data_IF_307221313314
#
_entry.id   IF_307221313314
#
_cell.length_a   1.000
_cell.length_b   1.000
_cell.length_c   1.000
_cell.angle_alpha   90.00
_cell.angle_beta   90.00
_cell.angle_gamma   90.00
#
_symmetry.space_group_name_H-M   'P 1'
#
loop_
_entity.id
_entity.type
_entity.pdbx_description
1 polymer ?
#
# COMPACT_ATOMS: atom_id res chain seq x y z
N UNK A 1 32.23 21.68 -35.72
CA UNK A 1 31.18 21.85 -35.23
C UNK A 1 29.96 22.70 -35.80
N UNK A 2 30.82 23.65 -35.55
CA UNK A 2 29.24 25.20 -36.27
C UNK A 2 29.59 24.55 -37.81
N UNK A 3 30.24 24.45 -38.44
CA UNK A 3 29.94 23.95 -40.19
C UNK A 3 28.75 22.73 -40.47
N UNK A 4 28.78 22.02 -39.48
CA UNK A 4 27.90 20.83 -39.51
C UNK A 4 26.29 21.47 -39.50
N UNK A 5 26.28 22.83 -39.10
CA UNK A 5 24.73 23.89 -39.33
C UNK A 5 24.45 24.43 -40.11
N UNK A 6 25.73 24.34 -40.97
CA UNK A 6 25.73 25.47 -42.29
C UNK A 6 25.56 24.94 -43.42
N UNK A 7 26.42 23.73 -43.52
CA UNK A 7 27.00 22.84 -44.97
C UNK A 7 26.58 21.48 -44.38
N UNK A 8 25.64 21.02 -45.22
CA UNK A 8 25.56 19.65 -45.27
C UNK A 8 26.08 18.79 -46.58
N UNK A 9 26.97 17.76 -46.60
CA UNK A 9 27.34 17.43 -47.59
C UNK A 9 26.80 16.17 -47.97
N UNK A 10 26.02 15.80 -49.16
CA UNK A 10 25.65 14.44 -49.19
C UNK A 10 26.60 13.46 -50.18
N UNK A 11 27.35 12.74 -49.47
CA UNK A 11 27.95 11.94 -50.53
C UNK A 11 28.03 10.14 -50.55
N UNK A 12 28.48 9.49 -51.01
CA UNK A 12 27.95 8.03 -51.07
C UNK A 12 27.34 7.21 -49.38
N UNK A 13 27.32 8.12 -48.62
CA UNK A 13 27.20 7.67 -47.25
C UNK A 13 25.57 8.07 -47.10
N UNK A 14 24.95 9.00 -48.01
CA UNK A 14 23.53 9.37 -47.71
C UNK A 14 22.49 8.55 -48.05
N UNK A 15 23.18 7.82 -49.37
CA UNK A 15 22.24 6.77 -50.27
C UNK A 15 21.97 5.66 -49.04
N UNK A 16 22.96 5.13 -48.48
CA UNK A 16 23.33 3.73 -47.85
C UNK A 16 22.17 4.03 -46.59
N UNK A 17 21.83 5.41 -46.15
CA UNK A 17 21.42 5.74 -44.79
C UNK A 17 19.61 5.28 -44.70
N UNK A 18 19.29 5.41 -46.65
CA UNK A 18 17.81 5.16 -47.01
C UNK A 18 17.51 3.89 -46.97
N UNK A 19 18.27 2.85 -47.03
CA UNK A 19 18.08 1.42 -46.56
C UNK A 19 17.84 0.95 -44.85
N UNK A 20 17.97 2.08 -44.26
CA UNK A 20 17.23 2.17 -42.49
C UNK A 20 15.93 2.45 -41.99
N UNK A 21 15.44 1.71 -41.58
CA UNK A 21 13.68 2.24 -41.12
C UNK A 21 13.80 3.19 -40.55
N UNK A 22 14.08 3.19 -39.80
CA UNK A 22 14.40 4.57 -38.78
C UNK A 22 14.70 5.78 -39.44
N UNK A 23 16.15 5.50 -40.64
CA UNK A 23 15.85 7.07 -41.26
C UNK A 23 14.96 7.40 -42.33
N UNK A 24 14.17 6.33 -42.68
CA UNK A 24 13.01 6.23 -43.73
C UNK A 24 11.79 6.82 -42.66
N UNK A 25 11.72 6.81 -41.67
CA UNK A 25 10.77 7.19 -40.70
C UNK A 25 11.02 8.55 -40.67
N UNK A 26 12.15 8.92 -40.14
CA UNK A 26 12.76 10.37 -40.09
C UNK A 26 12.54 11.35 -41.26
N UNK A 27 12.59 10.47 -42.38
CA UNK A 27 12.31 11.68 -43.98
C UNK A 27 10.70 11.76 -43.70
N UNK A 28 9.97 10.63 -43.90
CA UNK A 28 8.45 10.86 -43.68
C UNK A 28 8.61 11.92 -42.88
N UNK A 29 8.70 11.50 -41.41
CA UNK A 29 8.07 12.64 -40.61
C UNK A 29 8.35 14.28 -41.12
N UNK A 30 9.58 14.77 -41.74
CA UNK A 30 10.34 16.06 -42.16
C UNK A 30 9.52 16.65 -43.23
N UNK A 31 8.83 15.80 -44.05
CA UNK A 31 8.33 15.77 -45.19
C UNK A 31 6.98 16.42 -44.55
N UNK A 32 6.37 15.29 -43.26
CA UNK A 32 5.05 15.72 -43.22
C UNK A 32 4.71 16.99 -42.16
N UNK A 33 5.92 17.38 -41.80
CA UNK A 33 5.74 19.09 -41.34
C UNK A 33 4.80 18.55 -39.39
N UNK A 34 4.65 17.88 -38.80
CA UNK A 34 3.74 17.32 -38.15
C UNK A 34 4.66 17.63 -36.58
N UNK A 35 5.58 17.98 -36.37
CA UNK A 35 6.30 18.36 -35.02
C UNK A 35 5.92 18.66 -33.70
N UNK A 36 4.67 19.57 -33.74
CA UNK A 36 4.10 19.45 -32.73
C UNK A 36 3.27 18.21 -32.40
N UNK A 37 2.98 17.23 -33.43
CA UNK A 37 2.00 15.58 -32.91
C UNK A 37 3.23 15.06 -32.18
N UNK A 38 4.48 15.17 -33.38
CA UNK A 38 5.47 14.55 -32.46
C UNK A 38 5.75 14.67 -30.89
N UNK A 39 6.41 16.07 -31.11
CA UNK A 39 6.49 16.57 -29.41
C UNK A 39 5.49 16.04 -28.57
N UNK A 40 3.92 16.00 -28.88
CA UNK A 40 2.65 15.65 -28.21
C UNK A 40 3.20 14.08 -27.93
N UNK A 41 3.35 12.65 -28.89
CA UNK A 41 3.70 11.80 -29.17
C UNK A 41 4.29 10.94 -27.67
N UNK A 42 5.81 11.90 -27.75
CA UNK A 42 6.97 11.84 -26.76
C UNK A 42 6.31 12.27 -25.67
N UNK A 43 5.56 12.86 -25.38
CA UNK A 43 5.18 13.43 -23.61
C UNK A 43 4.44 12.06 -23.46
N UNK A 44 2.90 11.86 -24.14
CA UNK A 44 2.26 10.98 -23.90
C UNK A 44 2.69 9.96 -23.89
N UNK A 45 3.81 9.44 -24.04
CA UNK A 45 4.20 7.92 -24.24
C UNK A 45 5.35 8.23 -23.25
N UNK A 46 5.98 9.53 -22.33
CA UNK A 46 6.38 9.47 -21.01
C UNK A 46 5.62 9.54 -19.88
N UNK A 47 4.65 9.83 -19.80
CA UNK A 47 3.47 10.27 -19.52
C UNK A 47 2.55 8.92 -18.68
N UNK A 48 2.52 8.42 -20.02
CA UNK A 48 2.18 6.65 -19.59
C UNK A 48 3.05 5.85 -19.18
N UNK A 49 4.52 6.11 -19.94
CA UNK A 49 5.95 5.29 -19.09
C UNK A 49 6.11 5.43 -17.93
N UNK A 50 5.82 6.47 -17.09
CA UNK A 50 6.00 6.89 -15.72
C UNK A 50 4.93 6.48 -14.81
N UNK A 51 3.50 6.32 -15.41
CA UNK A 51 2.67 6.00 -14.75
C UNK A 51 2.59 4.07 -14.55
N UNK A 52 2.93 3.19 -15.62
CA UNK A 52 2.95 2.39 -15.67
C UNK A 52 4.19 1.84 -14.67
N UNK A 53 5.42 2.17 -14.42
CA UNK A 53 6.77 2.60 -13.78
C UNK A 53 5.86 2.11 -12.45
N UNK A 54 5.13 3.43 -12.45
CA UNK A 54 4.79 3.68 -10.81
C UNK A 54 3.42 2.36 -10.23
N UNK A 55 2.83 2.15 -11.62
CA UNK A 55 1.70 0.68 -10.85
C UNK A 55 2.50 -0.56 -10.17
N UNK A 56 3.30 -0.60 -11.30
CA UNK A 56 4.36 -2.10 -11.23
C UNK A 56 4.81 -2.06 -9.75
N UNK A 57 5.84 -0.57 -9.61
CA UNK A 57 6.12 -0.18 -7.74
C UNK A 57 5.46 -0.29 -7.08
N UNK A 58 3.98 -0.13 -7.16
CA UNK A 58 2.69 -0.35 -6.21
C UNK A 58 2.46 -1.13 -6.17
N UNK A 59 2.23 -2.68 -6.69
CA UNK A 59 1.53 -3.74 -7.04
C UNK A 59 2.70 -4.55 -6.39
N UNK A 60 3.95 -4.33 -6.39
CA UNK A 60 4.82 -5.29 -5.74
C UNK A 60 5.14 -4.88 -4.63
N UNK A 61 4.45 -3.89 -3.78
CA UNK A 61 4.57 -3.06 -2.56
C UNK A 61 2.97 -3.85 -1.59
N UNK A 62 2.17 -3.61 -2.58
CA UNK A 62 0.66 -4.17 -2.38
C UNK A 62 0.98 -5.96 -2.09
N UNK A 63 1.55 -6.49 -2.99
CA UNK A 63 1.81 -7.98 -2.23
C UNK A 63 2.64 -8.26 -1.60
N UNK A 64 3.36 -7.15 -1.20
CA UNK A 64 4.37 -7.62 0.19
C UNK A 64 3.73 -7.06 1.51
N UNK A 65 2.65 -6.51 1.23
CA UNK A 65 2.00 -6.10 2.48
C UNK A 65 0.75 -6.81 2.61
N UNK A 66 0.22 -7.92 1.87
CA UNK A 66 -1.13 -8.44 1.63
C UNK A 66 -0.73 -9.80 2.96
N UNK A 67 -0.08 -10.27 3.45
CA UNK A 67 0.52 -11.19 4.66
C UNK A 67 0.07 -10.65 6.10
N UNK A 68 0.97 -9.23 5.56
CA UNK A 68 0.48 -8.02 6.86
C UNK A 68 -0.85 -7.76 7.25
N UNK A 69 -1.49 -7.85 6.04
CA UNK A 69 -2.59 -7.44 6.20
C UNK A 69 -3.68 -7.96 6.66
N UNK A 70 -3.73 -9.39 6.37
CA UNK A 70 -4.52 -10.34 6.82
C UNK A 70 -4.19 -11.13 7.97
N UNK A 71 -3.08 -10.69 8.95
CA UNK A 71 -2.74 -10.83 10.17
C UNK A 71 -2.93 -9.29 10.93
N UNK A 72 -3.21 -8.28 10.22
CA UNK A 72 -3.52 -7.37 10.95
C UNK A 72 -5.49 -7.21 11.07
N UNK A 73 -5.87 -8.07 9.82
CA UNK A 73 -7.19 -8.20 10.38
C UNK A 73 -7.71 -8.47 11.15
N UNK A 74 -6.98 -10.06 11.37
CA UNK A 74 -7.06 -10.83 12.37
C UNK A 74 -7.23 -10.53 13.78
N UNK A 75 -6.22 -9.85 14.04
CA UNK A 75 -5.70 -9.27 15.68
C UNK A 75 -6.69 -8.15 15.33
N UNK A 76 -7.10 -7.17 15.20
CA UNK A 76 -8.15 -6.42 15.16
C UNK A 76 -9.47 -6.53 15.11
N UNK A 77 -9.42 -7.55 14.69
CA UNK A 77 -11.16 -8.49 14.87
C UNK A 77 -11.25 -9.52 16.29
N UNK A 78 -10.06 -9.92 16.68
CA UNK A 78 -10.15 -10.75 17.78
C UNK A 78 -10.15 -9.41 19.21
N UNK A 79 -9.54 -8.69 18.72
CA UNK A 79 -9.61 -7.62 20.13
C UNK A 79 -10.72 -6.61 19.85
N UNK A 80 -11.78 -6.54 18.66
CA UNK A 80 -12.98 -5.75 18.64
C UNK A 80 -13.83 -6.98 19.54
N UNK A 81 -14.14 -8.15 19.11
CA UNK A 81 -14.74 -8.78 19.75
C UNK A 81 -14.57 -8.76 21.23
N UNK A 82 -13.42 -8.51 21.57
CA UNK A 82 -12.94 -8.69 23.24
C UNK A 82 -13.39 -7.12 23.57
N UNK A 83 -13.36 -6.15 22.98
CA UNK A 83 -13.75 -5.50 23.33
C UNK A 83 -13.49 -4.48 24.64
N UNK A 84 -12.12 -4.70 25.25
CA UNK A 84 -11.72 -3.90 26.32
C UNK A 84 -11.68 -2.66 26.53
N UNK A 85 -12.38 -1.79 27.05
CA UNK A 85 -12.56 -0.67 27.81
C UNK A 85 -11.27 -0.04 28.13
N UNK A 86 -11.11 1.65 27.83
CA UNK A 86 -10.10 1.89 28.66
C UNK A 86 -9.69 2.00 30.57
N UNK A 87 -8.71 1.64 30.78
CA UNK A 87 -8.94 1.32 32.15
C UNK A 87 -9.81 0.25 32.99
N UNK A 88 -10.10 -0.63 32.27
CA UNK A 88 -11.14 -1.84 32.73
C UNK A 88 -10.43 -2.93 33.32
N UNK A 89 -8.85 -3.34 32.54
CA UNK A 89 -7.91 -4.22 33.01
C UNK A 89 -7.82 -3.58 34.79
N UNK A 90 -7.64 -2.34 34.92
CA UNK A 90 -7.12 -1.96 36.55
C UNK A 90 -8.61 -1.77 37.09
N UNK A 91 -9.64 -1.52 36.89
CA UNK A 91 -10.74 -1.76 37.66
C UNK A 91 -10.92 -2.94 38.04
N UNK A 92 -11.06 -4.07 36.72
CA UNK A 92 -11.22 -5.42 37.19
C UNK A 92 -10.37 -6.04 38.29
N UNK A 93 -9.12 -5.42 38.48
CA UNK A 93 -7.31 -6.21 39.09
C UNK A 93 -8.35 -5.23 40.52
N UNK A 94 -8.56 -4.03 40.55
CA UNK A 94 -9.07 -3.74 41.91
C UNK A 94 -10.28 -4.22 42.67
N UNK A 95 -11.66 -4.60 41.46
CA UNK A 95 -12.72 -4.90 41.75
C UNK A 95 -12.80 -6.81 42.27
N UNK A 96 -11.80 -7.53 41.69
CA UNK A 96 -11.31 -9.19 42.17
C UNK A 96 -10.36 -9.24 43.23
N UNK A 97 -9.53 -7.92 43.85
CA UNK A 97 -8.32 -7.88 45.09
C UNK A 97 -9.27 -7.68 46.16
N UNK A 98 -10.94 -6.98 46.17
CA UNK A 98 -11.69 -6.44 46.60
C UNK A 98 -12.84 -7.56 47.21
N UNK A 99 -13.75 -8.36 45.85
CA UNK A 99 -13.78 -8.90 46.24
C UNK A 99 -13.35 -10.81 47.15
N UNK A 100 -11.92 -10.84 46.42
CA UNK A 100 -11.42 -12.27 46.93
C UNK A 100 -11.12 -11.63 48.88
N UNK A 101 -10.86 -10.64 48.94
CA UNK A 101 -10.24 -10.29 50.08
C UNK A 101 -11.78 -10.43 51.27
N UNK A 102 -12.95 -10.22 50.40
CA UNK A 102 -14.15 -10.15 51.24
C UNK A 102 -14.79 -11.57 51.32
N UNK A 103 -14.44 -12.29 50.55
CA UNK A 103 -14.41 -14.32 51.31
C UNK A 103 -13.43 -14.50 52.66
N UNK A 104 -12.10 -13.65 52.69
CA UNK A 104 -11.56 -14.11 53.36
C UNK A 104 -12.19 -13.75 55.08
N UNK A 105 -12.21 -12.42 54.64
CA UNK A 105 -12.96 -11.35 56.15
C UNK A 105 -13.99 -12.33 56.52
N UNK A 106 -14.96 -13.20 55.97
CA UNK A 106 -15.94 -13.33 56.16
C UNK A 106 -15.66 -15.13 56.94
N UNK A 107 -14.61 -15.73 55.84
CA UNK A 107 -14.38 -16.62 57.03
C UNK A 107 -13.60 -16.42 58.31
N UNK A 108 -12.73 -15.45 58.30
CA UNK A 108 -11.99 -15.36 59.26
C UNK A 108 -13.28 -14.50 60.49
N UNK A 109 -14.14 -13.70 60.40
CA UNK A 109 -15.37 -13.32 60.70
C UNK A 109 -16.18 -14.26 61.89
N UNK A 110 -16.62 -14.96 61.06
CA UNK A 110 -17.41 -16.24 61.40
C UNK A 110 -16.87 -17.18 62.61
N UNK A 111 -14.73 -17.33 62.45
CA UNK A 111 -14.26 -17.83 62.63
C UNK A 111 -13.77 -17.05 64.43
N UNK A 112 -13.89 -15.77 64.17
CA UNK A 112 -13.55 -14.98 65.52
C UNK A 112 -14.80 -15.00 66.07
N UNK A 113 -16.11 -15.13 65.40
CA UNK A 113 -17.34 -15.46 66.02
C UNK A 113 -17.79 -16.55 66.87
N UNK A 114 -17.74 -17.37 66.37
CA UNK A 114 -17.69 -19.17 67.09
C UNK A 114 -16.63 -19.11 68.33
N UNK A 115 -15.61 -18.48 68.26
CA UNK A 115 -14.47 -18.49 69.29
C UNK A 115 -15.16 -17.78 70.80
N UNK A 116 -15.70 -16.42 69.90
CA UNK A 116 -16.43 -15.24 70.57
C UNK A 116 -17.29 -15.80 71.99
N UNK A 117 -18.08 -15.90 71.07
CA UNK A 117 -19.98 -16.14 71.46
C UNK A 117 -20.57 -17.17 71.20
N UNK A 118 -20.98 -17.64 69.90
CA UNK A 118 -21.10 -18.88 69.26
C UNK A 118 -21.41 -20.27 69.54
N UNK A 119 -20.24 -20.57 70.26
CA UNK A 119 -20.41 -22.05 70.96
C UNK A 119 -20.67 -21.57 72.41
N UNK A 120 -22.02 -22.67 72.47
CA UNK A 120 -22.66 -22.00 73.72
C UNK A 120 -21.57 -22.74 75.36
N UNK A 121 -21.11 -23.74 75.19
CA UNK A 121 -20.12 -24.79 76.08
C UNK A 121 -18.83 -24.12 75.86
N UNK A 122 -17.95 -23.41 75.19
CA UNK A 122 -16.51 -23.28 74.84
C UNK A 122 -16.26 -21.81 74.41
N UNK A 123 -16.98 -20.99 74.09
CA UNK A 123 -16.64 -19.47 74.03
C UNK A 123 -16.26 -19.13 74.87
N UNK A 124 -15.50 -17.63 74.85
CA UNK A 124 -14.89 -17.08 75.33
C UNK A 124 -16.05 -16.00 76.65
N UNK A 125 -17.16 -15.78 76.18
CA UNK A 125 -18.47 -14.96 76.76
C UNK A 125 -18.89 -15.97 77.45
N UNK A 126 -18.88 -17.31 77.35
CA UNK A 126 -19.75 -18.31 77.87
C UNK A 126 -18.32 -19.03 79.31
N UNK A 127 -17.04 -18.34 78.92
CA UNK A 127 -16.07 -18.95 80.21
C UNK A 127 -15.93 -18.11 80.77
N UNK A 128 -15.90 -17.07 80.81
CA UNK A 128 -15.72 -15.44 81.39
C UNK A 128 -16.87 -15.65 82.42
N UNK A 129 -18.32 -15.42 81.61
CA UNK A 129 -19.59 -15.66 82.66
C UNK A 129 -19.24 -16.64 83.45
N UNK A 130 -18.92 -18.11 83.53
CA UNK A 130 -18.92 -19.07 84.57
C UNK A 130 -17.74 -18.43 85.70
N UNK A 131 -16.26 -17.85 84.87
CA UNK A 131 -15.16 -17.70 86.13
C UNK A 131 -15.68 -16.48 86.66
N UNK A 132 -16.96 -15.51 86.65
CA UNK A 132 -17.86 -14.79 86.74
C UNK A 132 -18.04 -15.03 88.12
N UNK A 133 -19.37 -15.77 87.96
CA UNK A 133 -20.19 -16.11 88.85
C UNK A 133 -19.32 -16.96 90.34
N UNK A 134 -18.33 -18.13 89.41
CA UNK A 134 -17.42 -18.53 90.77
C UNK A 134 -16.35 -17.03 91.47
N UNK A 135 -16.42 -15.99 90.83
CA UNK A 135 -15.44 -15.04 91.79
C UNK A 135 -16.77 -14.23 92.23
N UNK A 136 -18.06 -13.92 92.26
CA UNK A 136 -19.15 -13.58 92.39
C UNK A 136 -19.06 -13.94 94.08
N UNK A 137 -19.43 -15.35 94.13
CA UNK A 137 -19.48 -16.70 95.24
C UNK A 137 -18.20 -16.23 95.98
N UNK A 138 -17.49 -16.15 95.64
CA UNK A 138 -16.00 -15.53 96.42
C UNK A 138 -15.78 -14.17 96.92
N UNK A 139 -16.59 -13.35 96.30
CA UNK A 139 -16.67 -12.16 96.62
C UNK A 139 -17.30 -12.03 97.69
N UNK A 140 -18.41 -12.59 98.04
CA UNK A 140 -19.45 -12.91 99.35
C UNK A 140 -18.91 -13.33 100.45
N UNK A 141 -17.91 -14.25 100.26
CA UNK A 141 -17.15 -15.03 101.32
C UNK A 141 -16.01 -14.00 101.26
N UNK A 142 -15.10 -13.37 100.53
CA UNK A 142 -13.93 -12.63 101.24
C UNK A 142 -14.37 -11.46 100.17
N UNK A 143 -13.82 -10.41 101.33
CA UNK A 143 -13.94 -8.93 100.33
C UNK A 143 -12.76 -8.26 99.47
N UNK A 144 -11.85 -9.30 99.72
CA UNK A 144 -10.48 -9.38 98.75
C UNK A 144 -10.81 -9.42 97.60
N UNK A 145 -11.65 -10.64 97.20
CA UNK A 145 -12.48 -10.74 95.67
C UNK A 145 -12.49 -10.19 94.90
N UNK A 146 -13.32 -9.08 95.46
CA UNK A 146 -13.91 -7.63 94.73
C UNK A 146 -13.53 -7.09 93.46
N UNK A 147 -12.46 -6.58 93.75
CA UNK A 147 -11.67 -6.00 92.75
C UNK A 147 -11.20 -6.98 91.83
N UNK A 148 -11.32 -8.22 91.67
CA UNK A 148 -10.92 -9.16 90.95
C UNK A 148 -12.61 -9.18 90.28
N UNK A 149 -13.04 -9.60 90.85
CA UNK A 149 -14.93 -9.57 90.45
C UNK A 149 -15.28 -8.43 89.41
N UNK A 150 -14.68 -7.11 89.76
CA UNK A 150 -14.23 -5.87 89.24
C UNK A 150 -13.84 -6.26 87.32
N UNK A 151 -12.52 -6.75 87.74
CA UNK A 151 -12.01 -6.78 86.35
C UNK A 151 -12.31 -7.73 85.61
N UNK A 152 -13.11 -8.93 85.94
CA UNK A 152 -13.78 -10.09 85.39
C UNK A 152 -15.32 -9.19 84.45
N UNK A 153 -16.14 -8.71 85.39
CA UNK A 153 -17.38 -8.15 85.03
C UNK A 153 -16.35 -7.28 83.49
N UNK A 154 -15.84 -6.52 83.90
CA UNK A 154 -15.62 -5.20 83.07
C UNK A 154 -14.89 -6.20 81.36
N UNK A 155 -13.76 -7.16 81.93
CA UNK A 155 -13.24 -8.05 80.93
C UNK A 155 -14.50 -8.55 79.39
N UNK A 156 -15.78 -9.12 80.50
CA UNK A 156 -16.84 -9.89 79.90
C UNK A 156 -17.75 -8.61 78.97
N UNK A 157 -17.61 -7.71 79.73
CA UNK A 157 -18.43 -5.77 79.06
C UNK A 157 -17.47 -5.91 77.68
N UNK A 158 -16.09 -6.33 77.76
CA UNK A 158 -15.05 -5.50 76.57
C UNK A 158 -15.23 -6.77 75.53
N UNK A 159 -15.53 -8.29 76.02
CA UNK A 159 -15.73 -9.45 75.02
C UNK A 159 -16.90 -9.11 74.50
N UNK A 160 -18.07 -8.65 75.28
CA UNK A 160 -18.96 -8.62 74.63
C UNK A 160 -19.66 -7.37 73.54
N UNK A 161 -18.88 -6.38 73.67
CA UNK A 161 -18.83 -4.97 72.78
C UNK A 161 -18.23 -5.27 71.74
N UNK A 162 -16.97 -6.01 72.07
CA UNK A 162 -15.58 -6.80 70.69
C UNK A 162 -16.45 -7.50 69.89
N UNK A 163 -17.41 -8.23 69.88
CA UNK A 163 -18.12 -9.24 69.84
C UNK A 163 -19.24 -8.95 68.86
N UNK A 164 -19.86 -8.02 69.66
CA UNK A 164 -21.00 -7.20 68.87
C UNK A 164 -20.45 -6.58 67.93
N UNK A 165 -19.03 -5.99 67.35
CA UNK A 165 -18.64 -4.92 66.77
C UNK A 165 -17.76 -5.87 65.14
N UNK A 166 -17.34 -7.02 65.68
CA UNK A 166 -17.42 -8.10 64.61
C UNK A 166 -18.18 -8.31 64.35
N UNK A 167 -19.22 -8.70 64.66
CA UNK A 167 -20.76 -9.14 64.25
C UNK A 167 -21.20 -7.96 63.10
N UNK A 168 -21.19 -6.55 63.47
CA UNK A 168 -21.76 -5.37 62.90
C UNK A 168 -20.64 -5.51 61.56
N UNK A 169 -19.50 -5.49 61.41
CA UNK A 169 -18.45 -5.63 60.71
C UNK A 169 -18.65 -6.54 59.67
N UNK A 170 -18.95 -7.50 59.71
CA UNK A 170 -18.87 -8.98 59.05
C UNK A 170 -20.42 -8.92 58.23
N UNK A 171 -21.69 -7.97 59.18
CA UNK A 171 -22.49 -8.02 58.20
C UNK A 171 -22.47 -7.31 56.93
N UNK A 172 -21.30 -6.26 57.00
CA UNK A 172 -21.24 -5.21 55.81
C UNK A 172 -20.91 -6.00 54.89
N UNK A 173 -19.99 -7.09 55.10
CA UNK A 173 -18.76 -7.64 54.49
C UNK A 173 -19.92 -7.88 52.73
N UNK A 174 -19.94 -7.34 51.34
CA UNK A 174 -20.10 -7.75 50.55
C UNK A 174 -19.51 -9.00 50.09
N UNK A 175 -20.41 -9.69 49.35
CA UNK A 175 -20.06 -10.85 48.51
C UNK A 175 -20.89 -11.77 47.46
N UNK A 176 -20.21 -11.49 46.47
CA UNK A 176 -20.70 -11.83 45.43
C UNK A 176 -19.72 -12.90 44.91
N UNK A 177 -20.05 -13.90 44.93
CA UNK A 177 -19.05 -14.99 44.55
C UNK A 177 -18.95 -15.13 42.59
N UNK A 178 -20.25 -15.17 42.11
CA UNK A 178 -20.88 -14.76 40.51
C UNK A 178 -20.00 -13.69 40.17
N UNK A 179 -20.17 -12.55 40.74
CA UNK A 179 -19.20 -11.84 39.79
C UNK A 179 -17.93 -11.80 40.17
N UNK A 180 -17.44 -12.32 40.96
CA UNK A 180 -15.97 -12.92 41.37
C UNK A 180 -15.35 -13.60 40.26
N UNK A 181 -16.28 -14.82 40.10
CA UNK A 181 -16.14 -15.38 39.01
C UNK A 181 -15.94 -14.99 37.61
N UNK A 182 -17.21 -13.86 36.85
CA UNK A 182 -17.19 -12.93 35.62
C UNK A 182 -15.63 -12.31 35.81
N UNK A 183 -15.04 -11.27 36.75
CA UNK A 183 -14.03 -10.87 36.93
C UNK A 183 -13.07 -11.76 36.27
N UNK A 184 -13.06 -12.82 37.41
CA UNK A 184 -11.40 -13.59 36.88
C UNK A 184 -11.60 -14.01 35.57
N UNK A 185 -12.70 -14.50 35.11
CA UNK A 185 -12.80 -14.74 33.53
C UNK A 185 -12.05 -14.02 32.69
N UNK A 186 -12.71 -12.72 32.46
CA UNK A 186 -12.71 -11.46 31.97
C UNK A 186 -11.04 -11.10 31.53
N UNK A 187 -10.76 -11.13 33.29
CA UNK A 187 -8.98 -10.78 33.43
C UNK A 187 -7.91 -12.01 32.29
N UNK A 188 -8.71 -13.04 32.86
CA UNK A 188 -7.93 -14.38 32.16
C UNK A 188 -7.85 -13.96 31.06
N UNK A 189 -8.97 -13.67 30.36
CA UNK A 189 -9.02 -13.14 28.60
C UNK A 189 -7.93 -12.66 28.53
N UNK A 190 -7.84 -11.19 29.17
CA UNK A 190 -7.38 -9.68 28.95
C UNK A 190 -5.60 -10.43 28.95
N UNK A 191 -5.58 -11.47 29.86
CA UNK A 191 -4.07 -12.02 29.87
C UNK A 191 -3.40 -12.74 29.09
N UNK A 192 -4.53 -13.34 28.42
CA UNK A 192 -4.54 -14.41 27.52
C UNK A 192 -3.74 -13.43 25.76
N UNK A 193 -4.97 -12.68 26.04
CA UNK A 193 -4.46 -11.67 24.41
C UNK A 193 -3.41 -10.89 24.64
N UNK A 194 -2.77 -10.03 26.03
CA UNK A 194 -1.72 -9.41 26.58
C UNK A 194 -0.49 -10.31 25.77
N UNK A 195 -0.52 -12.30 26.53
CA UNK A 195 0.39 -12.65 25.93
C UNK A 195 0.60 -12.54 24.62
N UNK A 196 -0.39 -13.51 23.91
CA UNK A 196 -0.61 -13.21 22.40
C UNK A 196 0.07 -12.15 21.66
N UNK A 197 -0.22 -11.16 22.09
CA UNK A 197 0.18 -9.79 21.55
C UNK A 197 1.37 -9.13 21.90
N UNK A 198 2.16 -9.68 22.89
CA UNK A 198 3.16 -9.53 23.67
C UNK A 198 3.19 -8.63 24.16
N UNK A 199 2.26 -7.50 24.75
CA UNK A 199 1.85 -6.36 25.56
C UNK A 199 1.88 -7.12 26.60
N UNK A 200 1.89 -5.53 27.72
CA UNK A 200 1.02 -5.82 29.42
C UNK A 200 -0.53 -5.77 28.91
N UNK A 201 -1.26 -6.05 29.75
CA UNK A 201 -2.34 -6.07 29.62
C UNK A 201 -3.47 -4.35 29.91
N UNK A 202 -2.68 -4.29 30.58
CA UNK A 202 -3.04 -2.40 30.67
C UNK A 202 -2.66 -1.18 28.96
N UNK A 203 -2.25 -2.05 28.49
CA UNK A 203 -1.80 -1.36 27.31
C UNK A 203 -2.06 -1.73 25.72
N UNK A 204 -3.46 -3.02 26.13
CA UNK A 204 -4.26 -3.75 25.49
C UNK A 204 -4.86 -2.74 24.70
N UNK A 205 -5.53 -1.66 25.33
CA UNK A 205 -5.92 -0.73 24.40
C UNK A 205 -5.37 0.01 23.47
N UNK A 206 -4.44 0.79 23.45
CA UNK A 206 -3.25 1.51 23.03
C UNK A 206 -3.52 0.85 21.47
N UNK A 207 -2.92 -0.65 22.00
CA UNK A 207 -2.07 -1.85 21.40
C UNK A 207 -2.94 -1.95 19.65
N UNK A 208 -4.86 -2.04 20.29
CA UNK A 208 -5.56 -1.91 19.94
C UNK A 208 -5.74 -0.89 18.86
N UNK A 209 -5.64 0.32 19.24
CA UNK A 209 -5.70 1.88 18.21
C UNK A 209 -4.61 1.26 17.67
N UNK A 210 -3.51 1.22 17.65
CA UNK A 210 -2.64 1.09 16.89
C UNK A 210 -2.44 0.14 16.11
N UNK A 211 -3.02 -1.25 15.99
CA UNK A 211 -3.13 -1.77 14.74
C UNK A 211 -4.90 -1.53 13.98
N UNK A 212 -5.18 -1.15 14.35
CA UNK A 212 -6.54 -0.14 13.38
C UNK A 212 -6.02 0.74 12.52
N UNK A 213 -4.85 1.32 13.67
CA UNK A 213 -4.16 2.77 12.69
C UNK A 213 -3.47 1.83 11.69
N UNK A 214 -2.99 0.90 11.66
CA UNK A 214 -1.92 0.36 10.42
C UNK A 214 -2.83 -0.33 9.74
N UNK A 215 -3.88 -1.05 10.13
CA UNK A 215 -4.68 -1.69 9.08
C UNK A 215 -5.36 -0.60 8.26
N UNK A 216 -5.87 0.40 8.86
CA UNK A 216 -6.47 1.90 7.98
C UNK A 216 -5.44 1.83 7.03
N UNK A 217 -4.19 2.29 7.42
CA UNK A 217 -3.10 2.60 6.32
C UNK A 217 -3.28 1.70 5.18
N UNK A 218 -2.89 0.78 5.52
CA UNK A 218 -3.17 -0.70 4.36
C UNK A 218 -4.15 -0.35 3.60
N UNK A 219 -5.00 0.05 4.14
CA UNK A 219 -6.63 -0.12 3.15
C UNK A 219 -6.42 1.38 2.12
N UNK A 220 -6.67 2.37 3.03
CA UNK A 220 -6.36 3.56 1.99
C UNK A 220 -5.07 3.12 0.89
N UNK A 221 -3.73 2.65 1.19
CA UNK A 221 -2.53 2.43 0.23
C UNK A 221 -3.23 1.32 -0.95
N UNK A 222 -4.33 0.77 0.03
CA UNK A 222 -5.10 -0.27 -1.87
C UNK A 222 -6.02 0.55 -2.50
N UNK A 223 -6.79 1.42 -2.11
CA UNK A 223 -7.02 2.10 -2.88
C UNK A 223 -6.78 3.33 -3.69
N UNK A 224 -5.49 3.54 -3.39
CA UNK A 224 -4.90 4.37 -4.19
C UNK A 224 -4.09 3.93 -5.05
N UNK A 225 -3.89 2.45 -4.69
CA UNK A 225 -3.32 1.54 -6.12
C UNK A 225 -4.54 1.63 -7.67
N UNK A 226 -5.97 1.63 -6.76
CA UNK A 226 -6.91 1.42 -8.06
C UNK A 226 -7.02 2.27 -8.71
N UNK A 227 -6.81 3.78 -8.10
CA UNK A 227 -6.71 5.33 -8.73
C UNK A 227 -5.72 4.93 -9.73
N UNK A 228 -4.66 5.14 -9.34
CA UNK A 228 -3.28 4.96 -10.53
C UNK A 228 -3.18 4.19 -11.46
N UNK A 229 -4.16 2.54 -11.62
CA UNK A 229 -4.34 2.10 -12.60
C UNK A 229 -5.32 2.72 -13.57
N UNK A 230 -6.53 3.20 -13.08
CA UNK A 230 -7.55 4.27 -14.20
C UNK A 230 -6.41 5.00 -14.30
N UNK A 231 -5.46 5.65 -13.97
CA UNK A 231 -5.10 7.02 -14.86
C UNK A 231 -3.51 6.30 -15.36
N UNK A 232 -3.35 5.25 -15.21
CA UNK A 232 -2.13 4.80 -16.25
C UNK A 232 -2.91 4.40 -17.45
N UNK A 233 -4.37 3.55 -17.59
CA UNK A 233 -5.09 3.43 -18.78
C UNK A 233 -5.52 4.34 -19.27
N UNK A 234 -5.67 5.38 -18.54
CA UNK A 234 -6.48 6.79 -19.50
C UNK A 234 -5.12 7.50 -20.31
N UNK A 235 -4.01 7.26 -19.60
CA UNK A 235 -2.41 8.10 -20.21
C UNK A 235 -2.29 6.85 -21.38
N UNK A 236 -2.34 5.45 -21.70
CA UNK A 236 -2.22 4.50 -22.32
C UNK A 236 -3.26 4.82 -23.28
N UNK A 237 -4.47 5.10 -23.18
CA UNK A 237 -5.51 5.57 -24.23
C UNK A 237 -5.28 6.94 -24.97
N UNK A 238 -4.85 7.80 -24.10
CA UNK A 238 -4.79 9.33 -24.92
C UNK A 238 -3.11 9.21 -25.76
N UNK A 239 -2.18 8.25 -25.38
CA UNK A 239 -0.83 7.99 -25.57
C UNK A 239 -0.93 7.15 -27.29
N UNK A 240 -2.48 6.14 -27.22
CA UNK A 240 -2.86 5.11 -28.71
C UNK A 240 -3.49 6.14 -29.65
N UNK A 241 -4.16 7.04 -28.91
CA UNK A 241 -5.31 8.31 -29.68
C UNK A 241 -4.48 8.84 -30.21
N UNK A 242 -2.68 9.48 -29.99
CA UNK A 242 -1.90 10.49 -30.42
C UNK A 242 -1.11 9.53 -31.57
N UNK A 243 -0.75 8.17 -31.16
CA UNK A 243 -0.26 7.41 -31.65
C UNK A 243 -0.99 6.87 -33.63
N UNK A 244 -2.28 6.52 -33.42
CA UNK A 244 -3.17 6.50 -34.12
C UNK A 244 -3.00 8.00 -35.49
N UNK A 245 -3.42 9.17 -34.36
CA UNK A 245 -3.24 10.28 -35.75
C UNK A 245 -2.02 10.89 -36.24
N UNK A 246 -0.55 10.30 -35.37
CA UNK A 246 0.70 10.02 -36.22
C UNK A 246 0.61 9.05 -37.42
N UNK A 247 0.07 7.83 -37.43
CA UNK A 247 0.05 7.00 -38.54
C UNK A 247 -0.60 7.49 -39.87
N UNK A 248 -1.74 8.49 -39.15
CA UNK A 248 -3.13 8.77 -40.60
C UNK A 248 -1.83 10.32 -40.88
N UNK A 249 -1.63 10.75 -40.08
CA UNK A 249 -0.31 11.94 -40.82
C UNK A 249 0.83 11.27 -41.74
N UNK A 250 1.71 10.33 -41.36
CA UNK A 250 2.04 9.90 -41.81
C UNK A 250 2.04 9.05 -42.80
N UNK A 251 0.83 8.69 -43.13
CA UNK A 251 0.18 7.78 -44.14
C UNK A 251 -0.26 8.86 -45.19
N UNK A 252 -0.68 9.97 -44.94
CA UNK A 252 -1.18 11.10 -45.84
C UNK A 252 0.46 11.54 -46.59
N UNK A 253 1.52 11.65 -46.13
CA UNK A 253 2.58 12.24 -46.23
C UNK A 253 3.61 11.12 -47.24
N UNK A 254 3.58 9.85 -46.79
CA UNK A 254 3.88 8.92 -47.90
C UNK A 254 3.33 8.52 -48.78
N UNK A 255 2.04 8.84 -48.79
CA UNK A 255 1.48 8.64 -50.53
C UNK A 255 2.15 9.97 -51.45
N UNK A 256 1.76 11.03 -50.84
CA UNK A 256 2.17 12.56 -51.50
C UNK A 256 3.51 12.40 -51.88
N UNK A 257 4.89 12.16 -51.17
CA UNK A 257 6.15 11.46 -51.07
C UNK A 257 6.18 11.08 -51.99
N UNK A 258 5.94 9.83 -52.08
CA UNK A 258 5.55 8.44 -52.97
C UNK A 258 5.19 9.12 -54.14
N UNK A 259 4.27 9.80 -54.68
CA UNK A 259 4.15 10.17 -56.14
C UNK A 259 5.33 11.39 -56.52
N UNK A 260 5.94 12.43 -55.71
CA UNK A 260 6.12 13.28 -56.01
C UNK A 260 7.51 12.59 -56.47
N UNK A 261 8.78 11.54 -55.72
CA UNK A 261 9.88 10.86 -55.72
C UNK A 261 9.73 10.11 -57.06
N UNK A 262 8.33 9.47 -57.46
CA UNK A 262 8.32 8.88 -59.01
C UNK A 262 8.05 9.57 -60.11
N UNK A 263 7.34 11.17 -59.80
CA UNK A 263 7.59 11.63 -60.53
C UNK A 263 9.33 12.51 -60.51
N UNK A 264 9.65 12.69 -60.00
CA UNK A 264 11.19 13.03 -60.06
C UNK A 264 12.13 12.02 -60.56
N UNK A 265 12.32 11.10 -60.20
CA UNK A 265 13.21 9.56 -60.65
C UNK A 265 13.30 9.03 -62.32
N UNK A 266 11.51 9.45 -62.63
CA UNK A 266 11.36 9.29 -64.21
C UNK A 266 11.96 10.35 -64.98
N UNK A 267 12.36 11.50 -64.68
CA UNK A 267 13.32 12.17 -65.39
C UNK A 267 14.69 12.15 -65.05
N UNK A 268 15.17 10.94 -64.11
CA UNK A 268 16.30 10.80 -63.87
C UNK A 268 16.64 9.42 -64.51
N UNK A 269 16.21 9.48 -65.84
CA UNK A 269 16.65 8.35 -66.56
C UNK A 269 15.95 6.61 -65.92
N UNK A 270 14.95 7.15 -65.39
CA UNK A 270 14.13 5.86 -64.57
C UNK A 270 13.07 5.39 -65.22
N UNK A 271 12.20 5.58 -66.21
CA UNK A 271 11.38 6.09 -66.68
C UNK A 271 10.08 4.84 -66.28
N UNK A 272 10.34 3.68 -66.50
CA UNK A 272 9.38 2.48 -65.81
C UNK A 272 9.19 2.43 -64.24
N UNK A 273 10.13 3.15 -63.31
CA UNK A 273 10.31 3.02 -61.65
C UNK A 273 9.38 3.71 -61.08
N UNK A 274 8.40 2.99 -59.98
CA UNK A 274 7.80 3.84 -59.69
C UNK A 274 7.94 3.24 -58.06
N UNK A 275 8.07 4.27 -56.93
CA UNK A 275 8.85 4.16 -55.99
C UNK A 275 7.58 4.39 -54.85
N UNK A 276 7.53 3.50 -53.51
CA UNK A 276 6.16 3.36 -52.81
C UNK A 276 6.63 3.76 -51.55
N UNK A 277 5.67 3.80 -50.27
CA UNK A 277 6.19 4.18 -48.92
C UNK A 277 5.10 2.88 -48.14
N UNK A 278 5.67 2.05 -47.53
CA UNK A 278 4.26 1.26 -47.00
C UNK A 278 4.39 1.81 -45.32
N UNK A 279 3.36 1.98 -44.96
CA UNK A 279 3.75 2.66 -43.42
C UNK A 279 2.77 1.42 -42.59
N UNK A 280 3.47 0.77 -42.13
CA UNK A 280 2.72 -0.24 -40.95
C UNK A 280 2.81 0.07 -39.39
N UNK A 281 1.81 0.25 -39.12
CA UNK A 281 1.33 0.08 -37.54
C UNK A 281 1.14 -0.74 -36.79
N UNK A 282 1.65 -0.94 -35.40
CA UNK A 282 1.82 -1.98 -34.65
C UNK A 282 1.29 -1.35 -33.25
N UNK A 283 0.32 -1.09 -33.15
CA UNK A 283 -0.56 -0.48 -31.40
C UNK A 283 -0.07 -1.18 -30.38
N UNK A 284 0.73 -2.16 -30.79
CA UNK A 284 1.34 -3.63 -29.13
C UNK A 284 2.72 -2.93 -28.92
N UNK A 285 3.32 -2.28 -29.90
CA UNK A 285 4.59 -2.06 -30.18
C UNK A 285 5.12 -0.82 -29.87
N UNK A 286 4.43 0.26 -29.17
CA UNK A 286 4.56 1.96 -29.62
C UNK A 286 5.80 2.00 -28.42
N UNK A 287 6.33 3.02 -29.73
CA UNK A 287 7.55 3.87 -28.64
C UNK A 287 7.51 5.49 -28.82
N UNK A 288 8.28 6.19 -27.91
CA UNK A 288 8.10 7.41 -28.06
C UNK A 288 8.06 7.92 -29.50
N UNK A 289 8.40 7.61 -30.60
CA UNK A 289 8.09 7.94 -31.96
C UNK A 289 6.97 7.39 -32.49
N UNK A 290 5.71 7.20 -31.53
CA UNK A 290 4.81 6.33 -32.32
C UNK A 290 4.76 5.24 -32.57
N UNK A 291 4.13 4.15 -33.21
CA UNK A 291 3.66 2.69 -33.40
C UNK A 291 4.06 2.26 -34.96
N UNK A 292 4.75 3.45 -35.43
CA UNK A 292 4.70 2.81 -37.26
C UNK A 292 6.28 2.27 -37.69
N UNK A 293 6.13 1.42 -38.31
CA UNK A 293 7.08 1.33 -39.22
C UNK A 293 7.21 1.64 -40.43
N UNK A 294 8.23 2.36 -41.11
CA UNK A 294 8.07 2.55 -42.74
C UNK A 294 8.96 2.03 -43.81
N UNK A 295 8.71 1.62 -44.81
CA UNK A 295 9.31 0.61 -45.54
C UNK A 295 9.44 1.29 -46.77
N UNK A 296 10.54 1.84 -47.45
CA UNK A 296 10.26 2.10 -48.98
C UNK A 296 10.56 1.08 -49.91
N UNK A 297 9.78 1.00 -50.78
CA UNK A 297 9.82 0.22 -51.99
C UNK A 297 9.89 0.60 -53.13
N UNK A 298 10.33 -0.57 -53.95
CA UNK A 298 10.63 0.27 -55.66
C UNK A 298 10.64 -0.56 -56.72
N UNK A 299 9.33 -0.56 -57.49
CA UNK A 299 9.21 -1.18 -58.51
C UNK A 299 9.86 -0.57 -59.65
N UNK A 300 10.93 -1.30 -60.32
CA UNK A 300 12.59 -1.08 -61.64
C UNK A 300 11.21 -0.73 -62.90
N UNK A 301 10.72 -1.59 -63.09
CA UNK A 301 9.91 -2.40 -64.49
C UNK A 301 8.82 -2.63 -63.73
N UNK A 302 7.75 -2.21 -65.30
CA UNK A 302 6.29 -2.66 -65.71
C UNK A 302 6.65 -4.14 -65.20
N UNK A 303 5.22 -4.77 -64.34
CA UNK A 303 5.30 -6.12 -64.47
C UNK A 303 5.82 -6.61 -62.97
N UNK A 304 6.68 -6.42 -62.67
CA UNK A 304 7.58 -6.68 -61.40
C UNK A 304 7.11 -6.34 -60.14
N UNK A 305 7.21 -6.93 -58.94
CA UNK A 305 6.38 -6.82 -57.80
C UNK A 305 7.17 -5.61 -57.53
N UNK A 306 6.48 -4.51 -56.21
CA UNK A 306 7.81 -3.66 -55.42
C UNK A 306 8.60 -4.38 -54.40
N UNK A 307 9.70 -4.17 -54.22
CA UNK A 307 10.53 -5.13 -52.95
C UNK A 307 11.20 -3.53 -52.42
N UNK A 308 11.69 -4.00 -51.61
CA UNK A 308 12.43 -3.15 -50.14
C UNK A 308 13.68 -2.74 -50.95
N UNK A 309 14.08 -1.59 -51.04
CA UNK A 309 14.86 -0.97 -51.46
C UNK A 309 16.42 -1.75 -51.48
N UNK A 310 16.54 -2.25 -50.21
CA UNK A 310 17.78 -2.82 -49.63
C UNK A 310 17.74 -4.05 -50.51
N UNK A 311 16.85 -4.56 -51.12
CA UNK A 311 16.67 -5.98 -52.61
C UNK A 311 17.23 -5.63 -53.65
N UNK A 312 16.57 -4.50 -54.36
CA UNK A 312 16.04 -3.76 -55.25
C UNK A 312 17.07 -2.81 -56.34
N UNK A 313 17.41 -1.95 -55.68
CA UNK A 313 18.01 -0.88 -56.16
C UNK A 313 19.80 -0.91 -56.11
N UNK A 314 20.09 -0.77 -57.78
CA UNK A 314 21.69 -0.56 -58.17
C UNK A 314 21.87 0.65 -57.10
N UNK A 315 23.42 0.73 -57.44
CA UNK A 315 24.04 1.93 -55.86
C UNK A 315 23.53 3.15 -57.26
N UNK A 316 23.64 3.16 -58.81
CA UNK A 316 22.80 4.23 -59.26
C UNK A 316 21.60 4.68 -59.19
N UNK A 317 20.49 3.81 -59.00
CA UNK A 317 19.47 3.90 -59.06
C UNK A 317 18.81 4.57 -57.09
N UNK A 318 19.51 3.86 -56.26
CA UNK A 318 19.55 4.18 -54.58
C UNK A 318 20.25 5.62 -55.17
N UNK A 319 21.31 6.05 -55.31
CA UNK A 319 21.85 7.91 -55.32
C UNK A 319 21.10 8.40 -56.39
N UNK A 320 20.21 8.14 -57.31
CA UNK A 320 19.20 8.68 -58.08
C UNK A 320 17.71 9.25 -57.07
N UNK A 321 17.78 8.20 -56.53
CA UNK A 321 16.18 8.24 -55.31
C UNK A 321 16.38 8.96 -54.35
N UNK A 322 17.72 9.03 -53.60
CA UNK A 322 17.86 9.42 -52.64
C UNK A 322 18.56 11.25 -52.70
N UNK A 323 19.09 11.61 -54.32
CA UNK A 323 18.90 12.95 -54.76
C UNK A 323 17.36 13.58 -54.77
N UNK A 324 16.01 12.56 -55.73
CA UNK A 324 15.10 13.15 -55.39
C UNK A 324 14.27 13.29 -54.01
N UNK A 325 14.37 12.61 -53.05
CA UNK A 325 14.33 12.83 -52.03
C UNK A 325 14.93 14.24 -50.69
N UNK A 326 15.84 13.69 -51.33
CA UNK A 326 16.85 15.17 -50.66
C UNK A 326 16.29 16.17 -51.29
N UNK A 327 16.38 16.16 -52.54
CA UNK A 327 15.41 17.97 -53.29
C UNK A 327 14.25 17.93 -52.49
N UNK A 328 13.15 17.04 -52.07
CA UNK A 328 11.41 17.39 -52.17
C UNK A 328 11.55 17.63 -50.19
N UNK A 329 13.19 17.32 -49.61
CA UNK A 329 12.78 17.86 -48.19
C UNK A 329 13.53 18.70 -48.02
N UNK A 330 14.84 18.85 -49.12
CA UNK A 330 15.56 20.41 -48.75
C UNK A 330 14.69 21.70 -48.44
N UNK A 331 13.72 21.99 -48.89
CA UNK A 331 12.78 22.94 -48.33
C UNK A 331 12.54 23.14 -46.77
N UNK A 332 13.03 22.35 -46.26
CA UNK A 332 12.79 21.84 -44.89
C UNK A 332 14.21 21.72 -44.08
N UNK A 333 14.68 21.87 -44.55
CA UNK A 333 15.87 21.54 -44.11
C UNK A 333 16.65 23.14 -43.09
N UNK A 334 17.09 23.20 -41.91
CA UNK A 334 17.24 24.04 -41.22
C UNK A 334 18.99 24.26 -42.22
N UNK A 335 19.15 24.11 -42.74
CA UNK A 335 20.64 24.15 -43.26
C UNK A 335 20.22 24.39 -44.62
N UNK A 336 21.16 26.04 -44.62
CA UNK A 336 21.25 26.84 -45.70
C UNK A 336 21.69 26.08 -46.89
N UNK A 337 22.43 25.79 -47.16
CA UNK A 337 23.39 25.12 -47.91
C UNK A 337 23.50 23.68 -48.58
N UNK A 338 23.07 23.27 -49.05
CA UNK A 338 23.20 21.95 -49.37
C UNK A 338 24.47 21.60 -50.70
N UNK A 339 25.26 20.66 -50.50
CA UNK A 339 26.58 20.14 -51.12
C UNK A 339 25.96 18.61 -51.67
N UNK A 340 26.28 18.67 -52.99
CA UNK A 340 25.75 17.14 -53.76
C UNK A 340 27.08 16.61 -54.12
N UNK A 341 28.04 15.87 -54.17
CA UNK A 341 29.09 14.94 -54.69
C UNK A 341 28.93 13.61 -55.19
N UNK A 342 29.69 13.55 -55.66
CA UNK A 342 29.16 12.41 -57.11
C UNK A 342 27.97 12.27 -57.59
N UNK A 343 26.95 12.74 -58.26
CA UNK A 343 25.88 13.15 -58.28
C UNK A 343 25.74 12.36 -59.75
N UNK A 344 26.63 12.12 -60.56
CA UNK A 344 26.96 12.19 -61.90
C UNK A 344 27.23 10.60 -62.30
N UNK A 345 27.91 10.12 -61.33
CA UNK A 345 28.45 8.54 -60.86
C UNK A 345 27.34 7.79 -61.31
N UNK A 346 27.10 7.52 -62.55
CA UNK A 346 25.95 6.26 -62.99
C UNK A 346 25.04 6.80 -63.85
N UNK A 347 24.85 8.28 -64.63
CA UNK A 347 24.35 8.11 -65.91
C UNK A 347 24.71 8.05 -66.85
#
# INVERSE_FOLDING_TARGET
EIGQYLIHINGQHASQLLLKNDYQLQLVDTFAHHNDLLAQMREDYRAWKNLQTQVKNFQQKVAENEAKKQLLQYQVEELDEFALRPNEYLELEEDQRRLSNSEQLTQLSQSALQLLSENETVSIDSMLYRATQYIDELSELDPRYVSVQTMLNDALIQVQEATSEVQHLASHIEQDPMLLQEIEQRLGQALQLARKHNVKPEELVEWHQKLKAELTALLDFSESEERLILEEKAAFEKMQHTAKQLHESRSQAAEKLAQQVTHSIKGLAMENAEFFIEVNSDLTKVAANGADNIVFTLRSNLGQQAQPLAKVASGGELSRISLAIQVLTSDQSAIPTLIFDEVDVGI
#
